data_IF_610066784021
#
_entry.id   IF_610066784021
#
_cell.length_a   1.000
_cell.length_b   1.000
_cell.length_c   1.000
_cell.angle_alpha   90.00
_cell.angle_beta   90.00
_cell.angle_gamma   90.00
#
_symmetry.space_group_name_H-M   'P 1'
#
loop_
_entity.id
_entity.type
_entity.pdbx_description
1 polymer ?
#
# COMPACT_ATOMS: atom_id res chain seq x y z
N UNK A 1 -1.73 6.16 20.85
CA UNK A 1 -1.18 4.62 21.04
C UNK A 1 -0.07 4.54 19.97
N UNK A 2 1.59 4.53 20.59
CA UNK A 2 2.50 4.28 19.97
C UNK A 2 2.91 2.99 18.84
N UNK A 3 3.14 3.22 17.56
CA UNK A 3 3.46 2.09 16.68
C UNK A 3 4.42 0.88 17.11
N UNK A 4 5.46 1.11 18.33
CA UNK A 4 5.43 0.09 18.61
C UNK A 4 4.92 -0.57 19.91
N UNK A 5 3.91 0.04 20.48
CA UNK A 5 2.82 -0.75 21.40
C UNK A 5 1.94 -1.34 20.65
N UNK A 6 1.36 -1.20 19.49
CA UNK A 6 0.06 -1.80 18.54
C UNK A 6 1.32 -3.03 17.66
N UNK A 7 2.54 -2.80 17.93
CA UNK A 7 3.05 -3.64 16.71
C UNK A 7 2.99 -5.56 17.61
N UNK A 8 3.45 -5.04 18.96
CA UNK A 8 3.56 -6.02 19.98
C UNK A 8 2.23 -6.56 20.37
N UNK A 9 1.42 -6.09 20.23
CA UNK A 9 0.17 -6.10 20.43
C UNK A 9 -1.00 -6.97 19.25
N UNK A 10 -0.45 -7.15 17.88
CA UNK A 10 -0.65 -7.67 16.85
C UNK A 10 -0.99 -8.84 17.17
N UNK A 11 -1.93 -9.51 16.78
CA UNK A 11 -2.72 -11.33 16.63
C UNK A 11 -3.05 -11.38 14.95
N UNK A 12 -2.61 -12.76 15.06
CA UNK A 12 -2.38 -13.45 13.31
C UNK A 12 -3.75 -12.91 12.71
N UNK A 13 -4.90 -13.35 13.58
CA UNK A 13 -6.23 -12.41 12.75
C UNK A 13 -5.97 -11.44 12.39
N UNK A 14 -7.39 -10.57 11.57
CA UNK A 14 -7.54 -9.26 11.18
C UNK A 14 -8.00 -8.55 12.27
N UNK A 15 -7.61 -7.26 12.60
CA UNK A 15 -8.17 -6.58 14.07
C UNK A 15 -8.58 -4.80 13.48
N UNK A 16 -9.84 -4.60 12.86
CA UNK A 16 -9.66 -2.97 13.29
C UNK A 16 -8.93 -1.91 14.03
N UNK A 17 -8.75 -0.91 13.37
CA UNK A 17 -7.60 0.12 14.33
C UNK A 17 -8.77 1.39 14.00
N UNK A 18 -8.82 2.20 15.03
CA UNK A 18 -9.75 3.20 14.58
C UNK A 18 -9.62 4.11 13.51
N UNK A 19 -7.87 3.97 13.38
CA UNK A 19 -7.05 5.53 12.03
C UNK A 19 -6.81 4.43 10.83
N UNK A 20 -7.02 3.08 10.47
CA UNK A 20 -7.38 2.81 9.47
C UNK A 20 -8.16 1.75 9.19
N UNK A 21 -8.57 1.89 8.09
CA UNK A 21 -9.22 1.22 6.86
C UNK A 21 -9.47 -0.05 6.68
N UNK A 22 -7.86 -0.61 6.77
CA UNK A 22 -7.72 -2.29 6.40
C UNK A 22 -7.46 -2.35 7.76
N UNK A 23 -8.23 -3.89 8.18
CA UNK A 23 -7.76 -4.39 9.21
C UNK A 23 -6.61 -5.28 9.26
N UNK A 24 -5.82 -4.92 10.31
CA UNK A 24 -4.40 -5.35 10.67
C UNK A 24 -4.09 -6.47 11.13
N UNK A 25 -3.25 -7.32 10.81
CA UNK A 25 -3.12 -9.01 11.35
C UNK A 25 -1.31 -8.75 11.27
N UNK A 26 -0.79 -9.80 12.22
CA UNK A 26 0.73 -10.11 12.49
C UNK A 26 1.14 -10.38 11.21
N UNK A 27 0.24 -11.44 10.42
CA UNK A 27 0.16 -12.28 9.40
C UNK A 27 0.46 -11.41 8.06
N UNK A 28 -0.37 -10.74 8.32
CA UNK A 28 -0.58 -9.53 6.75
C UNK A 28 0.64 -8.67 6.68
N UNK A 29 1.17 -7.82 8.49
CA UNK A 29 2.36 -7.42 8.04
C UNK A 29 3.77 -8.27 8.03
N UNK A 30 3.55 -9.32 8.56
CA UNK A 30 4.70 -10.53 8.01
C UNK A 30 4.79 -10.35 6.21
N UNK A 31 3.50 -10.19 5.56
CA UNK A 31 3.74 -10.68 4.30
C UNK A 31 4.27 -9.49 3.42
N UNK A 32 3.70 -8.74 3.65
CA UNK A 32 3.40 -7.25 2.99
C UNK A 32 5.16 -6.75 3.48
N UNK A 33 5.86 -7.40 4.91
CA UNK A 33 7.19 -7.00 5.03
C UNK A 33 8.00 -7.93 3.80
N UNK A 34 7.85 -9.35 3.68
CA UNK A 34 8.73 -9.88 2.92
C UNK A 34 8.64 -9.94 1.65
N UNK A 35 7.40 -9.25 1.16
CA UNK A 35 7.25 -8.53 -0.42
C UNK A 35 8.01 -7.42 -0.64
N UNK A 36 7.84 -6.95 0.16
CA UNK A 36 8.84 -5.18 -0.39
C UNK A 36 10.22 -5.30 -0.46
N UNK A 37 10.53 -4.03 -0.91
CA UNK A 37 11.70 -4.32 -1.63
C UNK A 37 12.92 -3.72 -0.17
N UNK A 38 13.93 -3.68 0.40
CA UNK A 38 14.55 -3.32 0.95
C UNK A 38 15.47 -2.23 0.44
N UNK A 39 15.76 -1.29 1.41
CA UNK A 39 16.62 0.03 0.92
C UNK A 39 18.08 -0.34 -0.19
N UNK A 40 18.30 0.21 -0.75
CA UNK A 40 17.79 1.70 -0.66
C UNK A 40 16.85 2.25 -2.04
N UNK A 41 15.99 0.92 -2.04
CA UNK A 41 14.97 0.75 -3.01
C UNK A 41 13.89 1.18 -2.14
N UNK A 42 12.48 1.58 -2.41
CA UNK A 42 11.91 1.75 -1.31
C UNK A 42 10.16 1.96 -2.34
N UNK A 43 9.36 1.72 -0.94
CA UNK A 43 7.85 1.80 -1.44
C UNK A 43 7.00 2.80 -1.47
N UNK A 44 6.11 3.67 -2.54
CA UNK A 44 4.99 4.48 -2.17
C UNK A 44 3.86 3.87 -1.53
N UNK A 45 3.05 4.31 -0.60
CA UNK A 45 1.96 3.93 -0.21
C UNK A 45 0.62 5.17 -0.37
N UNK A 46 0.15 5.11 -1.03
CA UNK A 46 -0.75 6.18 -1.68
C UNK A 46 -2.24 5.57 -1.26
N UNK A 47 -2.64 6.71 -0.18
CA UNK A 47 -4.11 6.28 0.50
C UNK A 47 -3.65 6.11 2.13
N UNK A 48 -2.57 6.38 2.37
CA UNK A 48 -1.60 6.13 3.76
C UNK A 48 -2.17 6.34 4.65
N UNK A 49 -3.43 7.21 4.71
CA UNK A 49 -4.39 7.70 5.77
C UNK A 49 -3.62 8.44 7.09
N UNK A 50 -3.45 7.37 8.72
CA UNK A 50 -2.79 7.79 9.53
C UNK A 50 -1.67 7.22 9.01
N UNK A 51 -0.97 6.56 8.19
CA UNK A 51 0.24 6.17 8.02
C UNK A 51 0.42 4.77 9.27
N UNK A 52 -0.64 4.09 9.79
CA UNK A 52 -0.61 2.78 10.94
C UNK A 52 -0.03 1.62 10.23
N UNK A 53 -0.19 1.67 8.62
CA UNK A 53 0.02 0.28 7.83
C UNK A 53 1.17 0.31 7.98
N UNK A 54 2.00 1.31 7.38
CA UNK A 54 3.57 1.69 6.78
C UNK A 54 4.15 1.86 7.71
N UNK A 55 4.04 2.60 9.23
CA UNK A 55 4.85 2.39 10.63
C UNK A 55 4.75 1.00 10.92
N UNK A 56 3.75 0.18 10.79
CA UNK A 56 3.80 -1.65 11.37
C UNK A 56 4.76 -1.90 10.38
N UNK A 57 4.47 -1.78 8.98
CA UNK A 57 5.73 -2.42 8.40
C UNK A 57 7.28 -2.31 8.20
N UNK A 58 7.24 -0.81 8.72
CA UNK A 58 8.99 -0.11 9.42
C UNK A 58 9.57 -0.54 10.47
N UNK A 59 8.04 -0.76 11.58
CA UNK A 59 8.70 -1.11 13.04
C UNK A 59 8.95 -2.70 13.18
N UNK A 60 8.34 -3.88 11.87
CA UNK A 60 8.81 -5.28 11.85
C UNK A 60 9.98 -5.04 10.93
N UNK A 61 10.13 -4.48 10.23
CA UNK A 61 12.00 -4.71 9.34
C UNK A 61 12.24 -3.31 8.68
N UNK A 62 12.73 -2.48 9.49
CA UNK A 62 13.77 -1.34 9.69
C UNK A 62 14.92 -1.14 8.23
N UNK A 63 14.87 -2.22 7.58
CA UNK A 63 15.24 -2.45 6.34
C UNK A 63 14.37 -1.85 5.19
N UNK A 64 13.38 -1.71 5.76
CA UNK A 64 12.57 -1.38 4.29
C UNK A 64 11.69 0.21 4.28
N UNK A 65 11.69 0.70 3.53
CA UNK A 65 11.30 2.49 2.82
C UNK A 65 10.25 2.82 2.82
N UNK A 66 9.12 2.95 3.12
CA UNK A 66 7.99 3.28 2.64
C UNK A 66 7.30 4.79 3.21
N UNK A 67 6.68 5.05 1.77
CA UNK A 67 6.96 6.89 1.35
C UNK A 67 4.87 6.96 1.70
N UNK A 68 4.48 7.63 2.34
CA UNK A 68 3.50 7.87 3.03
C UNK A 68 2.97 8.60 1.79
N UNK A 69 1.71 8.77 0.94
CA UNK A 69 0.93 9.77 0.14
C UNK A 69 -0.45 10.06 0.42
N UNK A 70 -0.75 10.80 0.84
CA UNK A 70 -1.96 11.39 1.34
C UNK A 70 -2.20 12.79 0.90
N UNK A 71 -3.51 13.41 0.86
CA UNK A 71 -4.56 14.38 0.80
C UNK A 71 -4.55 15.30 1.60
N UNK A 72 -4.46 14.74 2.88
CA UNK A 72 -4.51 15.65 4.18
C UNK A 72 -3.23 15.32 5.13
N UNK A 73 -2.66 16.44 5.32
CA UNK A 73 -1.51 16.43 6.01
C UNK A 73 -1.43 16.35 7.79
N UNK A 74 -2.62 16.45 8.31
CA UNK A 74 -3.17 16.18 9.27
C UNK A 74 -3.29 15.06 10.09
N UNK A 75 -3.49 13.97 9.21
CA UNK A 75 -4.25 12.58 9.32
C UNK A 75 -3.01 11.78 10.04
N UNK A 76 -1.78 12.40 9.91
CA UNK A 76 -0.69 10.70 9.49
C UNK A 76 -0.43 11.05 10.94
N UNK A 77 0.14 10.35 11.94
CA UNK A 77 0.23 9.65 13.25
C UNK A 77 1.81 8.75 13.39
N UNK A 78 1.98 8.20 12.13
CA UNK A 78 2.77 6.66 12.62
C UNK A 78 3.50 6.49 11.84
N UNK A 79 3.27 7.54 10.90
CA UNK A 79 5.03 7.85 9.95
C UNK A 79 6.29 8.94 10.38
N UNK A 80 7.19 8.61 9.86
CA UNK A 80 7.84 10.07 10.07
C UNK A 80 7.89 11.23 9.19
N UNK A 81 7.83 12.60 9.44
CA UNK A 81 7.48 13.69 8.97
C UNK A 81 8.26 13.60 7.41
N UNK A 82 9.00 13.49 7.57
CA UNK A 82 10.13 12.87 6.14
C UNK A 82 10.04 11.95 5.21
N UNK A 83 8.79 11.13 5.76
CA UNK A 83 7.80 9.97 4.73
C UNK A 83 6.64 10.16 4.86
N UNK A 84 6.29 11.43 4.89
CA UNK A 84 5.23 12.14 4.73
C UNK A 84 4.71 12.83 3.61
N UNK A 85 4.31 12.00 2.51
CA UNK A 85 3.96 13.09 1.10
C UNK A 85 2.61 13.28 0.93
N UNK A 86 2.33 14.76 0.79
CA UNK A 86 1.16 15.41 0.77
C UNK A 86 0.84 15.77 -1.31
N UNK A 87 -0.44 15.54 -1.50
CA UNK A 87 -1.18 15.79 -2.54
C UNK A 87 -2.80 16.38 -3.06
N UNK A 88 -2.46 17.51 -4.29
CA UNK A 88 -3.55 18.36 -4.00
C UNK A 88 -5.02 17.59 -4.62
N UNK A 89 -5.26 16.61 -3.97
CA UNK A 89 -6.73 16.12 -3.59
C UNK A 89 -6.30 14.85 -4.26
N UNK A 90 -7.47 13.85 -4.30
CA UNK A 90 -7.49 12.39 -4.47
C UNK A 90 -7.39 11.90 -5.70
N UNK A 91 -6.94 12.59 -6.35
CA UNK A 91 -6.28 12.09 -7.86
C UNK A 91 -4.82 13.10 -7.95
N UNK A 92 -4.74 13.08 -6.84
CA UNK A 92 -3.15 13.73 -6.80
C UNK A 92 -1.49 12.54 -7.34
N UNK A 93 -0.69 12.99 -8.18
CA UNK A 93 0.01 12.14 -8.14
C UNK A 93 1.26 12.65 -7.58
N UNK A 94 2.02 11.65 -6.69
CA UNK A 94 3.16 11.80 -5.99
C UNK A 94 4.42 11.42 -7.37
N UNK A 95 5.82 12.47 -7.30
CA UNK A 95 5.99 12.47 -8.64
C UNK A 95 7.23 11.25 -7.58
N UNK A 96 7.66 10.94 -6.64
CA UNK A 96 8.58 9.57 -6.26
C UNK A 96 8.25 8.61 -6.97
N UNK A 97 7.18 8.61 -7.34
CA UNK A 97 6.38 7.30 -8.16
C UNK A 97 7.36 7.21 -9.38
N UNK A 98 7.91 7.52 -9.75
CA UNK A 98 9.13 7.70 -11.12
C UNK A 98 9.79 6.58 -10.64
N UNK A 99 10.50 6.94 -9.20
CA UNK A 99 11.72 6.15 -8.82
C UNK A 99 11.42 4.91 -8.16
N UNK A 100 10.38 5.00 -7.23
CA UNK A 100 9.79 3.60 -6.35
C UNK A 100 9.92 2.66 -7.21
N UNK A 101 10.05 1.47 -6.29
CA UNK A 101 10.10 -0.02 -7.27
C UNK A 101 8.89 -0.30 -7.08
N UNK A 102 8.07 -0.27 -5.74
CA UNK A 102 6.92 -0.99 -5.70
C UNK A 102 5.98 0.37 -4.94
N UNK A 103 4.40 0.27 -5.70
CA UNK A 103 3.75 0.80 -5.21
C UNK A 103 2.58 0.08 -4.54
N UNK A 104 2.29 0.78 -3.55
CA UNK A 104 1.14 0.25 -2.45
C UNK A 104 -0.31 1.25 -2.90
N UNK A 105 -1.48 0.76 -3.21
CA UNK A 105 -2.49 1.19 -3.12
C UNK A 105 -3.38 0.51 -2.01
N UNK A 106 -3.77 1.48 -0.93
CA UNK A 106 -4.41 1.30 0.24
C UNK A 106 -5.82 1.71 -0.08
N UNK A 107 -6.93 1.17 0.00
CA UNK A 107 -7.99 1.65 0.18
C UNK A 107 -8.21 2.50 -0.79
N UNK A 108 -7.93 2.67 -2.50
CA UNK A 108 -8.13 3.40 -3.27
C UNK A 108 -9.66 3.93 -3.50
N UNK A 109 -9.99 5.29 -3.51
CA UNK A 109 -11.05 5.27 -4.00
C UNK A 109 -12.09 5.72 -5.43
N UNK A 110 -10.81 5.45 -6.13
CA UNK A 110 -11.24 5.95 -7.48
C UNK A 110 -10.35 5.18 -8.66
N UNK A 111 -10.55 3.85 -9.11
CA UNK A 111 -10.21 3.21 -10.18
C UNK A 111 -8.98 4.01 -11.12
N UNK A 112 -9.57 4.68 -11.64
CA UNK A 112 -8.44 6.43 -12.48
C UNK A 112 -7.47 6.27 -11.78
N UNK A 113 -7.21 6.57 -10.71
CA UNK A 113 -5.73 6.86 -10.27
C UNK A 113 -5.07 6.25 -10.11
N UNK A 114 -5.09 5.18 -10.46
CA UNK A 114 -3.97 3.58 -10.66
C UNK A 114 -3.71 3.57 -12.15
N UNK A 115 -4.56 3.74 -13.38
CA UNK A 115 -4.57 4.15 -14.46
C UNK A 115 -3.65 5.31 -14.58
N UNK A 116 -4.17 6.34 -13.74
CA UNK A 116 -2.84 7.78 -13.87
C UNK A 116 -1.68 7.51 -13.26
N UNK A 117 -1.51 6.54 -12.22
CA UNK A 117 -0.50 6.54 -12.12
C UNK A 117 0.76 5.20 -13.08
N UNK A 118 -0.19 4.54 -13.31
CA UNK A 118 0.09 3.56 -14.50
C UNK A 118 1.00 4.55 -15.94
N UNK A 119 -0.04 4.98 -16.31
CA UNK A 119 0.11 5.75 -17.59
C UNK A 119 1.48 6.99 -17.20
N UNK A 120 1.13 7.53 -16.42
CA UNK A 120 2.75 8.59 -15.97
C UNK A 120 4.15 8.01 -15.51
N UNK A 121 4.17 7.06 -14.82
CA UNK A 121 5.18 6.76 -14.09
C UNK A 121 5.19 5.40 -14.47
N UNK A 122 4.36 4.55 -14.95
CA UNK A 122 4.28 2.85 -15.12
C UNK A 122 5.36 2.15 -15.85
N UNK A 123 6.06 3.17 -16.74
CA UNK A 123 7.18 2.80 -17.57
C UNK A 123 8.55 3.38 -17.16
N UNK A 124 8.76 3.35 -15.73
CA UNK A 124 9.60 4.09 -14.98
C UNK A 124 10.31 2.67 -14.31
N UNK A 125 10.06 2.69 -12.83
CA UNK A 125 11.74 2.19 -12.04
C UNK A 125 10.65 0.63 -11.70
N UNK A 126 9.09 1.14 -11.50
CA UNK A 126 8.53 0.11 -10.94
C UNK A 126 8.29 -0.76 -11.16
N UNK A 127 7.94 -2.14 -10.45
CA UNK A 127 8.22 -3.54 -10.88
C UNK A 127 7.02 -4.00 -10.64
N UNK A 128 6.35 -4.05 -9.50
CA UNK A 128 5.66 -4.48 -9.07
C UNK A 128 4.57 -3.49 -8.64
N UNK A 129 2.81 -3.56 -8.85
CA UNK A 129 1.76 -2.84 -7.77
C UNK A 129 1.16 -3.57 -7.15
N UNK A 130 1.13 -3.38 -5.57
CA UNK A 130 -0.01 -3.85 -4.35
C UNK A 130 -0.99 -3.40 -4.06
N UNK A 131 -2.52 -3.52 -4.79
CA UNK A 131 -3.36 -3.05 -4.49
C UNK A 131 -4.44 -3.76 -2.83
N UNK A 132 -4.59 -2.72 -2.09
CA UNK A 132 -5.58 -3.39 -1.07
C UNK A 132 -6.84 -2.83 -0.45
N UNK A 133 -7.28 -3.90 -0.77
CA UNK A 133 -8.81 -2.99 -0.47
C UNK A 133 -9.61 -3.94 -0.18
N UNK A 134 -11.56 -3.46 -0.50
CA UNK A 134 -12.34 -4.63 -0.25
C UNK A 134 -12.87 -5.46 -1.50
N UNK A 135 -12.92 -6.68 -1.29
CA UNK A 135 -13.08 -7.23 -2.17
C UNK A 135 -14.11 -7.46 -3.15
N UNK A 136 -15.29 -6.70 -2.88
CA UNK A 136 -16.23 -6.20 -3.70
C UNK A 136 -15.85 -5.19 -4.62
N UNK A 137 -14.90 -4.30 -4.24
CA UNK A 137 -14.42 -3.11 -4.93
C UNK A 137 -13.48 -3.72 -6.12
N UNK A 138 -13.12 -4.58 -6.24
CA UNK A 138 -11.83 -5.36 -6.64
C UNK A 138 -12.58 -5.47 -8.39
N UNK A 139 -13.19 -6.03 -8.80
CA UNK A 139 -14.01 -5.91 -10.42
C UNK A 139 -13.89 -4.90 -10.61
N UNK A 140 -14.06 -3.02 -10.10
CA UNK A 140 -14.02 -2.12 -11.01
C UNK A 140 -12.29 -1.78 -11.06
N UNK A 141 -11.43 -2.00 -10.46
CA UNK A 141 -10.38 -1.80 -10.14
C UNK A 141 -8.89 -2.69 -11.78
N UNK A 142 -9.97 -4.30 -11.63
CA UNK A 142 -9.31 -5.17 -12.00
C UNK A 142 -8.54 -4.78 -13.56
N UNK A 143 -10.22 -3.84 -14.34
CA UNK A 143 -10.01 -4.01 -15.73
C UNK A 143 -8.45 -2.78 -16.48
N UNK A 144 -8.29 -2.10 -14.84
CA UNK A 144 -7.28 -1.16 -15.04
C UNK A 144 -5.71 -1.93 -15.43
N UNK A 145 -5.75 -3.29 -14.68
CA UNK A 145 -4.27 -4.08 -14.25
C UNK A 145 -4.27 -4.83 -15.54
N UNK A 146 -5.56 -5.41 -16.22
CA UNK A 146 -5.16 -5.95 -16.92
C UNK A 146 -5.22 -5.40 -18.74
N UNK A 147 -5.76 -4.10 -18.65
CA UNK A 147 -5.59 -3.50 -19.79
C UNK A 147 -4.06 -3.00 -19.59
N UNK A 148 -3.11 -2.85 -18.60
CA UNK A 148 -1.55 -2.29 -18.57
C UNK A 148 -0.92 -3.32 -18.55
N UNK A 149 0.76 -2.65 -18.57
CA UNK A 149 1.66 -3.73 -18.38
C UNK A 149 1.75 -5.19 -16.93
N UNK A 150 0.86 -4.22 -16.26
CA UNK A 150 0.93 -4.63 -14.76
C UNK A 150 -0.30 -5.88 -15.08
N UNK A 151 -0.15 -6.78 -15.96
CA UNK A 151 -1.23 -7.22 -15.93
C UNK A 151 -0.95 -9.33 -15.50
N UNK A 152 -0.50 -9.41 -15.02
CA UNK A 152 -0.04 -10.62 -13.99
C UNK A 152 -0.03 -10.48 -12.87
N UNK A 153 -1.66 -11.09 -12.35
CA UNK A 153 -2.25 -11.01 -11.32
C UNK A 153 -2.05 -12.44 -10.22
N UNK A 154 -1.34 -11.97 -9.11
CA UNK A 154 -1.80 -12.95 -7.89
C UNK A 154 -2.71 -12.39 -6.61
N UNK A 155 -3.12 -13.13 -6.19
CA UNK A 155 -4.36 -13.35 -5.48
C UNK A 155 -3.71 -14.45 -3.73
N UNK A 156 -2.94 -13.14 -2.88
CA UNK A 156 -2.14 -14.15 -1.60
C UNK A 156 -3.32 -14.30 -0.70
N UNK A 157 -3.61 -15.99 -0.37
CA UNK A 157 -4.55 -16.19 0.47
C UNK A 157 -4.09 -17.66 1.00
N UNK A 158 -3.91 -17.68 2.58
CA UNK A 158 -4.33 -16.96 3.55
C UNK A 158 -3.22 -15.75 4.34
N UNK A 159 -3.50 -14.64 4.38
CA UNK A 159 -2.49 -13.70 4.85
C UNK A 159 -2.34 -13.17 6.42
N UNK A 160 -3.85 -13.38 6.62
CA UNK A 160 -4.53 -12.74 7.54
C UNK A 160 -5.45 -11.48 7.11
N UNK A 161 -6.10 -11.41 5.98
CA UNK A 161 -7.16 -10.01 6.00
C UNK A 161 -8.07 -10.65 6.49
N UNK A 162 -9.29 -10.02 6.68
CA UNK A 162 -11.23 -10.43 6.49
C UNK A 162 -11.73 -10.66 5.54
N UNK A 163 -12.21 -11.66 5.46
CA UNK A 163 -12.78 -12.53 4.74
C UNK A 163 -13.38 -11.44 3.23
N UNK A 164 -13.83 -10.05 4.10
CA UNK A 164 -14.43 -8.99 2.68
C UNK A 164 -13.50 -7.83 2.45
N UNK A 165 -12.44 -8.29 2.60
CA UNK A 165 -10.88 -7.58 2.00
C UNK A 165 -10.04 -8.53 1.00
N UNK A 166 -9.15 -8.04 0.12
CA UNK A 166 -8.32 -8.87 -0.57
C UNK A 166 -7.06 -8.01 -0.99
N UNK A 167 -5.61 -8.32 -1.05
CA UNK A 167 -4.58 -8.20 -1.51
C UNK A 167 -4.36 -8.67 -2.79
N UNK A 168 -3.97 -7.80 -3.56
CA UNK A 168 -3.70 -8.21 -5.54
C UNK A 168 -2.16 -7.75 -5.26
N UNK A 169 -1.06 -8.72 -5.84
CA UNK A 169 -0.43 -7.68 -6.21
C UNK A 169 0.20 -8.44 -7.88
N UNK A 170 0.03 -7.29 -8.50
CA UNK A 170 0.38 -7.04 -10.11
C UNK A 170 1.24 -6.63 -10.73
N UNK A 171 2.13 -7.81 -11.04
CA UNK A 171 3.54 -7.74 -11.48
C UNK A 171 3.35 -7.28 -13.39
N UNK A 172 4.55 -6.66 -13.82
CA UNK A 172 4.54 -6.33 -15.13
C UNK A 172 4.72 -7.49 -15.58
N UNK A 173 4.20 -7.94 -16.52
CA UNK A 173 4.57 -8.77 -17.59
C UNK A 173 5.76 -8.38 -18.45
N UNK A 174 6.73 -10.29 -18.78
CA UNK A 174 8.08 -9.62 -19.31
C UNK A 174 7.91 -9.77 -21.07
#
# INVERSE_FOLDING_TARGET
MDVSQISKRLLPEPKRFPDCCLAISSTLITYLASLLPPKPEFTISVGSGSGLLEGLIVQYDQNLSIEGVEVDSTINRYIAEEDMNVVGGGWGLWPAAQQATVWMFVYPRDPKLITKYIDTYGNQNVDFIVWLGPRVDWPDYEPRFCQSPFSELTFPDPIGLTPYETVVVAKRTG
#
